data_IF_721117786342
#
_entry.id   IF_721117786342
#
_cell.length_a   1.000
_cell.length_b   1.000
_cell.length_c   1.000
_cell.angle_alpha   90.00
_cell.angle_beta   90.00
_cell.angle_gamma   90.00
#
_symmetry.space_group_name_H-M   'P 1'
#
loop_
_entity.id
_entity.type
_entity.pdbx_description
1 polymer ?
#
# COMPACT_ATOMS: atom_id res chain seq x y z
N UNK A 1 -25.32 31.90 -3.53
CA UNK A 1 -24.67 32.21 -4.23
C UNK A 1 -24.48 31.59 -5.83
N UNK A 2 -24.40 31.74 -6.90
CA UNK A 2 -24.43 31.09 -8.31
C UNK A 2 -23.24 30.40 -8.16
N UNK A 3 -22.84 29.14 -9.15
CA UNK A 3 -22.26 28.27 -9.38
C UNK A 3 -21.23 28.80 -10.15
N UNK A 4 -21.98 29.86 -11.05
CA UNK A 4 -20.90 30.40 -12.12
C UNK A 4 -19.93 31.09 -11.00
N UNK A 5 -20.24 32.02 -10.12
CA UNK A 5 -19.83 33.23 -9.70
C UNK A 5 -18.64 32.33 -8.50
N UNK A 6 -19.21 31.07 -7.70
CA UNK A 6 -18.46 30.41 -7.10
C UNK A 6 -17.02 29.70 -7.91
N UNK A 7 -16.84 29.57 -9.43
CA UNK A 7 -16.40 28.79 -10.27
C UNK A 7 -15.07 30.12 -10.27
N UNK A 8 -15.36 31.12 -10.67
CA UNK A 8 -14.77 32.32 -11.17
C UNK A 8 -14.17 32.70 -10.32
N UNK A 9 -14.18 32.60 -8.89
CA UNK A 9 -13.81 33.30 -7.48
C UNK A 9 -12.66 32.51 -7.17
N UNK A 10 -13.20 30.69 -7.29
CA UNK A 10 -12.20 30.11 -6.99
C UNK A 10 -10.52 29.89 -8.06
N UNK A 11 -10.47 30.95 -9.28
CA UNK A 11 -10.24 30.49 -10.46
C UNK A 11 -9.21 32.05 -10.45
N UNK A 12 -9.68 33.21 -9.46
CA UNK A 12 -9.39 34.45 -10.09
C UNK A 12 -8.13 34.54 -9.31
N UNK A 13 -7.67 33.85 -7.91
CA UNK A 13 -6.58 33.09 -6.98
C UNK A 13 -6.40 34.22 -5.85
N UNK A 14 -7.20 35.35 -5.80
CA UNK A 14 -7.52 36.26 -4.78
C UNK A 14 -6.98 35.61 -3.17
N UNK A 15 -6.41 37.02 -2.42
CA UNK A 15 -5.72 36.51 -0.92
C UNK A 15 -7.16 35.65 0.04
N UNK A 16 -8.52 35.11 0.03
CA UNK A 16 -9.48 34.90 0.50
C UNK A 16 -8.34 33.24 0.81
N UNK A 17 -7.76 32.25 0.09
CA UNK A 17 -7.33 30.81 -0.24
C UNK A 17 -6.22 30.91 0.94
N UNK A 18 -5.16 32.51 1.38
CA UNK A 18 -4.18 32.08 2.58
C UNK A 18 -4.69 32.71 3.44
N UNK A 19 -6.08 33.28 3.35
CA UNK A 19 -6.92 33.42 4.73
C UNK A 19 -7.31 32.41 5.24
N UNK A 20 -8.11 31.62 4.55
CA UNK A 20 -8.62 30.03 4.58
C UNK A 20 -7.55 29.36 5.31
N UNK A 21 -6.15 28.91 4.94
CA UNK A 21 -5.34 28.13 5.08
C UNK A 21 -4.65 28.95 6.47
N UNK A 22 -4.30 30.41 6.94
CA UNK A 22 -3.99 30.95 8.45
C UNK A 22 -5.06 30.28 9.11
N UNK A 23 -6.56 30.59 8.89
CA UNK A 23 -7.01 30.17 10.09
C UNK A 23 -7.57 28.75 9.92
N UNK A 24 -6.81 27.90 9.30
CA UNK A 24 -6.98 26.37 9.52
C UNK A 24 -5.97 26.12 10.72
N UNK A 25 -6.71 25.11 11.66
CA UNK A 25 -6.36 24.30 12.30
C UNK A 25 -5.30 23.67 12.28
N UNK A 26 -3.72 23.47 12.38
CA UNK A 26 -2.62 22.38 12.20
C UNK A 26 -3.00 21.42 11.60
N UNK A 27 -2.93 20.64 10.70
CA UNK A 27 -3.57 18.81 10.43
C UNK A 27 -2.22 18.38 11.00
N UNK A 28 -2.65 17.17 11.92
CA UNK A 28 -1.68 16.24 12.11
C UNK A 28 -1.24 14.89 10.91
N UNK A 29 -0.14 15.52 10.45
CA UNK A 29 -0.15 14.31 9.30
C UNK A 29 -0.14 13.37 10.11
N UNK A 30 -0.34 12.35 9.06
CA UNK A 30 -0.27 11.02 9.01
C UNK A 30 1.46 10.39 9.40
N UNK A 31 1.92 9.74 10.06
CA UNK A 31 3.61 9.19 9.49
C UNK A 31 3.82 8.74 8.78
N UNK A 32 4.91 8.78 8.22
CA UNK A 32 5.49 7.74 7.43
C UNK A 32 5.29 6.65 7.21
N UNK A 33 4.98 5.65 6.52
CA UNK A 33 4.52 3.89 6.41
C UNK A 33 6.24 3.31 6.67
N UNK A 34 6.83 4.14 6.30
CA UNK A 34 8.11 3.52 6.01
C UNK A 34 9.26 4.50 6.66
N UNK A 35 10.31 4.41 7.43
CA UNK A 35 11.92 4.82 7.95
C UNK A 35 13.03 4.67 6.77
N UNK A 36 12.92 3.91 5.67
CA UNK A 36 13.58 3.61 5.04
C UNK A 36 13.49 4.24 3.81
N UNK A 37 14.07 5.18 3.33
CA UNK A 37 14.24 5.96 2.06
C UNK A 37 13.89 5.05 0.54
N UNK A 38 12.58 6.27 -0.47
CA UNK A 38 11.48 5.02 -1.17
C UNK A 38 12.07 5.61 -2.54
N UNK A 39 11.71 5.17 -3.62
CA UNK A 39 11.97 5.72 -5.03
C UNK A 39 11.00 5.98 -5.88
N UNK A 40 10.17 6.55 -6.20
CA UNK A 40 8.78 6.19 -7.05
C UNK A 40 9.26 5.64 -8.32
N UNK A 41 8.92 4.25 -9.03
CA UNK A 41 9.07 3.58 -10.35
C UNK A 41 7.82 3.39 -10.79
N UNK A 42 7.36 3.84 -12.11
CA UNK A 42 6.42 3.31 -12.93
C UNK A 42 6.22 2.07 -13.51
N UNK A 43 5.34 1.67 -13.65
CA UNK A 43 5.31 0.27 -13.90
C UNK A 43 3.51 0.18 -14.51
N UNK A 44 3.56 -0.44 -16.02
CA UNK A 44 2.20 -0.59 -16.80
C UNK A 44 2.01 -1.83 -16.24
N UNK A 45 0.44 -2.01 -16.04
CA UNK A 45 -0.19 -3.08 -15.50
C UNK A 45 -1.41 -3.33 -16.13
N UNK A 46 -1.68 -4.51 -17.05
CA UNK A 46 -3.14 -4.53 -16.95
C UNK A 46 -3.92 -4.20 -16.32
N UNK A 47 -5.09 -3.48 -16.81
CA UNK A 47 -6.73 -2.94 -16.02
C UNK A 47 -6.92 -3.73 -15.38
N UNK A 48 -7.34 -5.31 -15.52
CA UNK A 48 -7.95 -5.87 -14.84
C UNK A 48 -6.90 -6.65 -13.29
N UNK A 49 -5.44 -6.76 -13.66
CA UNK A 49 -3.91 -6.72 -12.85
C UNK A 49 -4.73 -5.72 -11.95
N UNK A 50 -4.65 -4.21 -12.01
CA UNK A 50 -4.71 -3.46 -11.18
C UNK A 50 -5.64 -3.25 -10.40
N UNK A 51 -6.85 -3.61 -11.52
CA UNK A 51 -8.14 -3.75 -10.01
C UNK A 51 -8.27 -4.97 -9.05
N UNK A 52 -7.37 -6.15 -9.54
CA UNK A 52 -7.74 -6.95 -8.42
C UNK A 52 -6.57 -6.78 -7.17
N UNK A 53 -5.89 -6.04 -6.99
CA UNK A 53 -4.90 -5.44 -6.72
C UNK A 53 -5.46 -4.78 -5.51
N UNK A 54 -6.24 -3.46 -6.37
CA UNK A 54 -7.10 -2.64 -5.57
C UNK A 54 -8.30 -3.24 -5.14
N UNK A 55 -8.82 -3.81 -5.30
CA UNK A 55 -9.77 -5.05 -4.28
C UNK A 55 -9.02 -5.21 -3.06
N UNK A 56 -7.89 -6.01 -3.31
CA UNK A 56 -7.26 -6.78 -2.46
C UNK A 56 -6.28 -5.66 -1.37
N UNK A 57 -6.18 -4.86 -1.70
CA UNK A 57 -5.30 -3.75 -1.06
C UNK A 57 -7.19 -2.73 0.09
N UNK A 58 -8.05 -2.83 -0.59
CA UNK A 58 -9.47 -2.67 -0.04
C UNK A 58 -9.66 -3.50 0.81
N UNK A 59 -9.55 -4.73 0.68
CA UNK A 59 -10.08 -6.09 1.87
C UNK A 59 -9.09 -5.77 2.94
N UNK A 60 -8.28 -5.27 3.21
CA UNK A 60 -7.06 -5.36 3.91
C UNK A 60 -6.93 -3.74 4.52
N UNK A 61 -7.64 -3.20 4.54
CA UNK A 61 -7.58 -1.50 4.78
C UNK A 61 -6.29 -0.67 4.31
N UNK A 62 -5.40 -0.99 2.88
CA UNK A 62 -4.07 -0.57 3.39
C UNK A 62 -4.36 0.24 2.17
N UNK A 63 -3.37 0.72 1.79
CA UNK A 63 -2.67 1.57 0.40
C UNK A 63 -2.27 0.38 -0.54
N UNK A 64 -3.03 1.06 -2.13
CA UNK A 64 -3.30 -0.01 -2.87
C UNK A 64 -1.43 0.00 -3.32
N UNK A 65 -0.66 0.80 -3.65
CA UNK A 65 0.98 0.69 -3.30
C UNK A 65 1.27 0.10 -2.04
N UNK A 66 1.25 0.46 -1.08
CA UNK A 66 1.67 -0.69 0.30
C UNK A 66 1.63 -2.27 -0.14
N UNK A 67 0.68 -2.23 -0.42
CA UNK A 67 0.19 -3.91 -0.66
C UNK A 67 1.23 -4.00 -2.03
N UNK A 68 0.88 -3.61 -3.23
CA UNK A 68 2.12 -3.97 -4.36
C UNK A 68 3.63 -4.00 -3.89
N UNK A 69 4.28 -3.11 -2.51
CA UNK A 69 5.65 -3.14 -2.28
C UNK A 69 5.32 -4.51 -1.65
N UNK A 70 4.54 -4.82 -0.66
CA UNK A 70 4.39 -5.61 0.15
C UNK A 70 4.95 -6.82 -0.83
N UNK A 71 4.14 -7.23 -1.72
CA UNK A 71 4.34 -8.20 -2.65
C UNK A 71 5.32 -8.45 -3.32
N UNK A 72 5.54 -7.14 -4.03
CA UNK A 72 6.89 -7.25 -4.52
C UNK A 72 8.58 -7.72 -3.70
N UNK A 73 8.11 -7.10 -2.53
CA UNK A 73 9.51 -7.91 -0.88
C UNK A 73 9.00 -9.19 -1.17
N UNK A 74 7.74 -9.97 -0.56
CA UNK A 74 7.61 -11.31 -0.68
C UNK A 74 8.31 -11.74 -2.35
N UNK A 75 7.81 -11.42 -3.00
CA UNK A 75 8.43 -12.07 -4.27
C UNK A 75 9.70 -12.23 -4.66
N UNK A 76 10.32 -10.93 -4.06
CA UNK A 76 12.15 -10.89 -3.78
C UNK A 76 12.71 -12.23 -3.25
N UNK A 77 12.37 -12.05 -1.56
CA UNK A 77 11.84 -13.16 -0.87
C UNK A 77 12.51 -14.39 -0.71
N UNK A 78 11.20 -14.73 -2.00
CA UNK A 78 11.08 -16.17 -2.00
C UNK A 78 11.56 -16.90 -3.47
N UNK A 79 12.34 -15.42 -3.97
CA UNK A 79 13.61 -16.05 -4.63
C UNK A 79 15.29 -16.60 -4.33
N UNK A 80 15.08 -15.61 -2.89
CA UNK A 80 16.10 -15.94 -2.38
C UNK A 80 16.58 -17.07 -1.50
N UNK A 81 16.72 -18.12 -2.72
CA UNK A 81 16.95 -19.71 -2.46
C UNK A 81 17.99 -20.27 -1.47
N UNK A 82 18.47 -18.71 -0.86
CA UNK A 82 19.40 -19.33 0.47
C UNK A 82 19.00 -19.28 1.77
N UNK A 83 17.52 -19.75 1.29
CA UNK A 83 16.54 -19.79 3.06
C UNK A 83 17.20 -21.31 3.20
N UNK A 84 18.15 -21.82 3.64
CA UNK A 84 18.46 -23.08 3.78
C UNK A 84 17.18 -23.36 5.26
N UNK A 85 16.32 -24.63 5.06
CA UNK A 85 15.90 -25.05 6.27
C UNK A 85 16.56 -26.25 6.70
N UNK A 86 16.49 -26.30 8.33
CA UNK A 86 17.12 -27.37 8.58
C UNK A 86 16.35 -28.90 7.98
N UNK A 87 16.97 -29.33 7.82
CA UNK A 87 16.61 -31.07 7.19
C UNK A 87 15.65 -31.61 8.36
N UNK A 88 15.97 -31.29 9.65
CA UNK A 88 15.10 -31.80 10.56
C UNK A 88 13.92 -31.41 11.20
N UNK A 89 13.71 -29.89 10.03
CA UNK A 89 11.91 -29.96 10.71
C UNK A 89 11.62 -30.17 8.89
N UNK A 90 12.19 -30.02 8.16
CA UNK A 90 11.77 -30.67 7.44
C UNK A 90 11.38 -32.36 6.92
N UNK A 91 12.02 -32.92 7.52
CA UNK A 91 11.56 -34.18 8.24
C UNK A 91 10.48 -34.54 9.30
N UNK A 92 10.06 -33.52 9.65
CA UNK A 92 9.29 -33.19 11.21
C UNK A 92 8.04 -32.90 9.97
N UNK A 93 8.07 -31.98 9.68
CA UNK A 93 7.06 -31.68 8.58
C UNK A 93 6.11 -32.44 7.98
N UNK A 94 7.16 -33.30 7.38
CA UNK A 94 6.48 -34.58 6.14
C UNK A 94 5.82 -35.45 6.85
N UNK A 95 6.76 -36.04 8.13
CA UNK A 95 6.07 -36.79 9.15
C UNK A 95 4.53 -36.42 9.96
N UNK A 96 4.49 -35.27 10.04
CA UNK A 96 3.41 -34.89 10.37
C UNK A 96 2.13 -34.93 9.60
N UNK A 97 2.70 -34.50 8.03
CA UNK A 97 1.51 -34.46 7.22
C UNK A 97 1.02 -36.16 6.89
N UNK A 98 2.41 -36.96 7.17
CA UNK A 98 1.77 -38.16 6.72
C UNK A 98 1.21 -39.41 7.92
N UNK A 99 1.11 -38.48 9.14
CA UNK A 99 0.47 -38.78 9.83
C UNK A 99 -1.12 -37.97 10.33
N UNK A 100 -1.38 -37.32 9.60
CA UNK A 100 -2.48 -36.53 10.02
C UNK A 100 -3.32 -37.40 10.86
N UNK A 101 -2.85 -35.94 12.76
CA UNK A 101 -3.70 -36.80 13.70
C UNK A 101 -5.32 -36.64 13.40
N UNK A 102 -5.39 -38.00 13.51
CA UNK A 102 -6.80 -38.42 13.63
C UNK A 102 -7.79 -37.38 15.01
N UNK A 103 -8.72 -36.47 14.29
CA UNK A 103 -9.33 -34.99 15.47
C UNK A 103 -10.70 -36.14 15.87
#
# INVERSE_FOLDING_TARGET
MNRNDALKQFHEGGDRLAELIDEGRPAELPGPDSDVPMVSRSVRLPVDTYERVREAAEARGIGVTTLMRQWIEAGLADLDDSATVSLADVRRAIAALAHPRAA
#
